data_IF_354802992427
#
_entry.id   IF_354802992427
#
_cell.length_a   1.000
_cell.length_b   1.000
_cell.length_c   1.000
_cell.angle_alpha   90.00
_cell.angle_beta   90.00
_cell.angle_gamma   90.00
#
_symmetry.space_group_name_H-M   'P 1'
#
loop_
_entity.id
_entity.type
_entity.pdbx_description
1 polymer ?
#
# COMPACT_ATOMS: atom_id res chain seq x y z
N UNK A 1 16.50 8.98 -9.27
CA UNK A 1 16.75 9.24 -7.86
C UNK A 1 15.73 8.03 -7.20
N UNK A 2 16.00 7.56 -5.90
CA UNK A 2 15.14 6.85 -5.34
C UNK A 2 13.99 7.61 -4.33
N UNK A 3 12.74 7.06 -4.20
CA UNK A 3 11.35 7.60 -3.71
C UNK A 3 11.00 6.78 -3.34
N UNK A 4 10.61 7.32 -2.05
CA UNK A 4 9.68 6.56 -1.53
C UNK A 4 7.98 6.72 -1.24
N UNK A 5 6.87 6.53 -1.54
CA UNK A 5 5.58 6.78 -1.13
C UNK A 5 5.15 5.53 -0.34
N UNK A 6 4.49 6.21 0.54
CA UNK A 6 3.53 5.48 1.91
C UNK A 6 1.68 5.13 1.49
N UNK A 7 1.17 4.12 1.51
CA UNK A 7 -0.28 4.02 1.18
C UNK A 7 -0.82 3.42 2.63
N UNK A 8 -1.89 4.18 3.26
CA UNK A 8 -2.69 3.33 4.55
C UNK A 8 -3.85 2.97 3.97
N UNK A 9 -4.46 1.63 4.25
CA UNK A 9 -5.34 1.11 4.26
C UNK A 9 -6.20 0.78 5.92
N UNK A 10 -7.46 0.79 6.05
CA UNK A 10 -7.72 0.93 7.28
C UNK A 10 -8.58 -0.67 6.84
N UNK A 11 -8.59 -1.57 7.91
CA UNK A 11 -9.08 -3.25 7.82
C UNK A 11 -10.16 -3.58 8.61
N UNK A 12 -11.35 -3.50 8.02
CA UNK A 12 -12.76 -4.05 8.75
C UNK A 12 -12.99 -5.11 8.75
N UNK A 13 -13.56 -5.54 9.74
CA UNK A 13 -14.01 -7.09 10.15
C UNK A 13 -14.99 -7.63 8.69
N UNK A 14 -14.04 -8.75 8.19
CA UNK A 14 -15.48 -9.33 6.79
C UNK A 14 -15.02 -8.37 5.75
N UNK A 15 -13.92 -7.27 5.58
CA UNK A 15 -13.99 -6.36 4.72
C UNK A 15 -12.55 -6.60 3.72
N UNK A 16 -11.65 -7.55 4.75
CA UNK A 16 -10.15 -7.28 4.39
C UNK A 16 -9.97 -7.28 2.82
N UNK A 17 -10.24 -8.35 1.90
CA UNK A 17 -10.38 -8.95 0.71
C UNK A 17 -10.64 -7.82 -0.60
N UNK A 18 -11.53 -6.82 0.03
CA UNK A 18 -12.18 -5.98 -1.13
C UNK A 18 -11.50 -4.67 -0.48
N UNK A 19 -11.02 -4.26 0.77
CA UNK A 19 -10.16 -3.33 0.75
C UNK A 19 -8.52 -3.26 0.57
N UNK A 20 -7.86 -4.31 0.54
CA UNK A 20 -6.55 -5.04 0.01
C UNK A 20 -6.75 -4.62 -1.68
N UNK A 21 -7.85 -5.11 -2.57
CA UNK A 21 -7.91 -4.75 -3.34
C UNK A 21 -7.95 -3.05 -3.94
N UNK A 22 -8.75 -2.86 -3.39
CA UNK A 22 -8.70 -1.26 -3.31
C UNK A 22 -7.48 -0.46 -3.25
N UNK A 23 -6.91 -0.54 -2.15
CA UNK A 23 -5.42 -0.72 -1.92
C UNK A 23 -4.03 -0.43 -3.43
N UNK A 24 -4.39 -2.45 -3.55
CA UNK A 24 -3.50 -2.34 -4.99
C UNK A 24 -3.63 -1.58 -5.99
N UNK A 25 -5.52 -1.31 -6.43
CA UNK A 25 -5.71 -0.94 -7.31
C UNK A 25 -5.69 0.92 -7.23
N UNK A 26 -4.72 2.12 -6.09
CA UNK A 26 -4.34 2.63 -6.15
C UNK A 26 -3.30 2.98 -5.93
N UNK A 27 -2.08 1.94 -5.16
CA UNK A 27 -1.00 1.60 -5.75
C UNK A 27 -0.63 1.58 -7.32
N UNK A 28 -1.28 1.08 -7.86
CA UNK A 28 -1.12 0.46 -9.28
C UNK A 28 -1.35 1.95 -10.61
N UNK A 29 -2.56 2.83 -10.17
CA UNK A 29 -3.02 3.98 -10.28
C UNK A 29 -1.76 5.16 -10.26
N UNK A 30 -0.85 5.30 -8.75
CA UNK A 30 -0.24 6.19 -8.74
C UNK A 30 1.17 5.77 -9.58
N UNK A 31 1.61 4.58 -9.81
CA UNK A 31 2.91 3.71 -10.53
C UNK A 31 2.52 4.39 -12.14
N UNK A 32 1.45 3.87 -12.31
CA UNK A 32 0.73 4.18 -14.15
C UNK A 32 0.56 5.65 -14.19
N UNK A 33 0.19 6.73 -13.48
CA UNK A 33 0.13 8.08 -13.34
C UNK A 33 1.15 9.22 -13.38
N UNK A 34 2.60 8.44 -12.86
CA UNK A 34 3.67 9.10 -12.44
C UNK A 34 4.79 8.28 -13.42
N UNK A 35 4.52 7.22 -14.46
CA UNK A 35 5.22 6.67 -15.37
C UNK A 35 6.64 5.76 -14.61
N UNK A 36 6.34 5.73 -12.95
CA UNK A 36 7.48 5.11 -12.57
C UNK A 36 7.76 3.73 -13.53
N UNK A 37 8.95 3.45 -14.08
CA UNK A 37 9.19 2.51 -14.68
C UNK A 37 10.11 1.07 -13.87
N UNK A 38 10.03 1.61 -12.63
CA UNK A 38 11.17 0.69 -11.98
C UNK A 38 10.64 0.47 -10.18
N UNK A 39 10.16 0.13 -9.79
CA UNK A 39 9.66 -0.58 -8.29
C UNK A 39 10.75 -1.12 -7.76
N UNK A 40 11.41 -0.38 -6.68
CA UNK A 40 12.86 -1.12 -6.35
C UNK A 40 11.97 -2.35 -5.29
N UNK A 41 11.03 -1.38 -4.24
CA UNK A 41 10.34 -2.69 -3.33
C UNK A 41 8.99 -2.46 -3.13
N UNK A 42 8.52 -3.04 -2.79
CA UNK A 42 7.12 -3.31 -2.23
C UNK A 42 6.52 -3.72 -1.13
N UNK A 43 6.64 -3.12 0.45
CA UNK A 43 6.81 -4.20 1.37
C UNK A 43 5.25 -3.63 2.60
N UNK A 44 4.98 -4.22 3.06
CA UNK A 44 3.53 -3.98 4.09
C UNK A 44 3.35 -4.10 5.60
N UNK A 45 3.26 -3.57 6.37
CA UNK A 45 3.26 -3.83 7.87
C UNK A 45 1.81 -3.78 8.30
N UNK A 46 0.75 -4.78 8.86
CA UNK A 46 -0.06 -4.79 9.46
C UNK A 46 0.08 -3.63 11.01
N UNK A 47 -1.12 -2.76 10.97
CA UNK A 47 -1.01 -2.26 12.47
C UNK A 47 -2.14 -2.36 12.72
N UNK A 48 -1.99 -2.56 14.28
CA UNK A 48 -2.68 -2.71 15.36
C UNK A 48 -3.24 -2.11 16.68
N UNK A 49 -3.84 -2.59 17.35
CA UNK A 49 -4.94 -2.20 18.20
C UNK A 49 -5.38 -3.11 19.19
N UNK A 50 -5.65 -3.04 20.65
CA UNK A 50 -5.76 -4.00 21.19
C UNK A 50 -6.53 -5.49 20.82
N UNK A 51 -4.97 -5.50 20.52
CA UNK A 51 -4.53 -7.14 19.64
C UNK A 51 -5.03 -7.68 18.49
N UNK A 52 -6.06 -6.93 17.75
CA UNK A 52 -6.36 -6.76 16.82
C UNK A 52 -5.71 -5.96 15.46
N UNK A 53 -5.48 -6.52 14.19
CA UNK A 53 -5.71 -6.12 12.78
C UNK A 53 -6.64 -5.42 12.82
N UNK A 54 -6.02 -3.80 12.59
CA UNK A 54 -6.93 -2.44 12.26
C UNK A 54 -6.62 -2.07 10.64
N UNK A 55 -5.59 -2.30 10.41
CA UNK A 55 -5.17 -1.44 8.83
C UNK A 55 -3.98 -2.35 8.56
N UNK A 56 -3.03 -1.61 7.18
CA UNK A 56 -2.28 -2.05 6.58
C UNK A 56 -1.14 -0.75 5.71
N UNK A 57 -0.10 -0.59 5.98
CA UNK A 57 0.81 0.03 5.40
C UNK A 57 1.28 0.07 4.44
N UNK A 58 1.57 0.29 3.42
CA UNK A 58 2.30 -0.73 1.81
C UNK A 58 2.87 0.55 1.89
N UNK A 59 4.55 0.77 1.54
CA UNK A 59 5.33 1.53 1.17
C UNK A 59 6.03 0.65 -0.10
N UNK A 60 5.71 1.85 -0.98
CA UNK A 60 6.53 1.83 -2.53
C UNK A 60 7.73 2.34 -2.59
N UNK A 61 8.71 2.05 -2.59
CA UNK A 61 9.81 2.01 -2.79
C UNK A 61 10.68 2.40 -4.61
N UNK A 62 10.79 3.35 -5.05
CA UNK A 62 11.00 3.49 -6.83
C UNK A 62 11.79 4.38 -7.17
N UNK A 63 12.46 4.12 -8.41
CA UNK A 63 13.34 5.28 -9.12
C UNK A 63 12.48 6.29 -9.95
N UNK A 64 12.52 7.57 -9.59
CA UNK A 64 12.08 8.77 -10.72
C UNK A 64 13.41 9.26 -11.27
#
# INVERSE_FOLDING_TARGET
MIKVKTFGEPLKPFKAQQELDELDARVNAFIAENSISKVVSLCDTATSEDGSTIGLIRTLVYEA
#
